data_IF_904654619571
#
_entry.id   IF_904654619571
#
_cell.length_a   1.000
_cell.length_b   1.000
_cell.length_c   1.000
_cell.angle_alpha   90.00
_cell.angle_beta   90.00
_cell.angle_gamma   90.00
#
_symmetry.space_group_name_H-M   'P 1'
#
loop_
_entity.id
_entity.type
_entity.pdbx_description
1 polymer ?
#
# COMPACT_ATOMS: atom_id res chain seq x y z
N UNK A 1 -10.45 -36.53 63.39
CA UNK A 1 -11.60 -35.89 62.77
C UNK A 1 -11.17 -34.12 61.80
N UNK A 2 -10.89 -34.26 60.82
CA UNK A 2 -9.74 -33.03 60.73
C UNK A 2 -11.48 -32.13 59.71
N UNK A 3 -11.08 -30.88 60.45
CA UNK A 3 -12.05 -29.69 60.30
C UNK A 3 -12.17 -29.25 58.86
N UNK A 4 -13.07 -28.81 58.42
CA UNK A 4 -14.06 -28.55 57.66
C UNK A 4 -12.68 -26.84 56.38
N UNK A 5 -12.84 -27.26 55.54
CA UNK A 5 -12.55 -25.98 54.13
C UNK A 5 -13.77 -25.85 53.48
N UNK A 6 -14.61 -25.35 54.06
CA UNK A 6 -15.96 -24.52 53.15
C UNK A 6 -15.76 -23.02 52.64
N UNK A 7 -14.88 -22.55 52.36
CA UNK A 7 -14.86 -21.45 51.93
C UNK A 7 -14.51 -20.40 50.82
N UNK A 8 -13.92 -21.73 49.76
CA UNK A 8 -12.86 -20.88 49.18
C UNK A 8 -13.69 -20.29 47.27
N UNK A 9 -14.60 -21.53 47.19
CA UNK A 9 -15.44 -21.40 46.20
C UNK A 9 -15.91 -19.73 45.45
N UNK A 10 -16.74 -19.18 46.11
CA UNK A 10 -17.49 -18.11 46.41
C UNK A 10 -16.25 -17.04 45.80
N UNK A 11 -15.28 -16.77 46.19
CA UNK A 11 -14.56 -15.93 46.13
C UNK A 11 -13.51 -15.55 45.04
N UNK A 12 -13.04 -17.20 44.39
CA UNK A 12 -12.80 -17.57 43.01
C UNK A 12 -13.79 -17.17 42.15
N UNK A 13 -14.88 -16.67 42.00
CA UNK A 13 -16.37 -16.47 40.92
C UNK A 13 -16.24 -15.06 40.95
N UNK A 14 -16.42 -14.70 41.80
CA UNK A 14 -16.71 -12.91 42.03
C UNK A 14 -15.37 -12.48 41.06
N UNK A 15 -13.95 -12.68 42.04
CA UNK A 15 -12.48 -12.26 41.23
C UNK A 15 -12.60 -12.58 39.49
N UNK A 16 -13.12 -14.05 39.37
CA UNK A 16 -12.93 -13.99 37.46
C UNK A 16 -13.54 -13.01 36.95
N UNK A 17 -15.35 -12.71 37.82
CA UNK A 17 -15.63 -11.87 36.92
C UNK A 17 -15.43 -10.37 37.21
N UNK A 18 -15.08 -9.84 38.00
CA UNK A 18 -14.02 -9.10 37.74
C UNK A 18 -12.92 -8.69 37.28
N UNK A 19 -11.81 -9.44 36.85
CA UNK A 19 -10.65 -9.69 35.88
C UNK A 19 -11.40 -9.74 34.56
N UNK A 20 -12.73 -10.51 34.06
CA UNK A 20 -13.00 -10.45 32.79
C UNK A 20 -13.71 -8.81 32.40
N UNK A 21 -14.04 -8.14 33.95
CA UNK A 21 -14.25 -6.63 33.36
C UNK A 21 -13.34 -6.08 33.30
N UNK A 22 -12.05 -6.27 33.79
CA UNK A 22 -10.81 -5.42 33.70
C UNK A 22 -10.04 -5.78 32.25
N UNK A 23 -10.00 -7.07 31.88
CA UNK A 23 -9.02 -7.58 30.85
C UNK A 23 -9.57 -6.51 29.82
N UNK A 24 -11.24 -6.07 29.21
CA UNK A 24 -11.59 -5.91 28.72
C UNK A 24 -10.92 -4.12 28.33
N UNK A 25 -10.89 -3.42 29.39
CA UNK A 25 -10.14 -1.79 29.56
C UNK A 25 -8.72 -2.22 29.71
N UNK A 26 -8.31 -3.25 29.80
CA UNK A 26 -6.88 -3.66 29.39
C UNK A 26 -6.66 -3.91 27.44
N UNK A 27 -7.42 -4.55 27.26
CA UNK A 27 -7.30 -5.00 26.04
C UNK A 27 -7.40 -3.66 25.09
N UNK A 28 -8.36 -3.05 25.40
CA UNK A 28 -8.70 -1.50 24.60
C UNK A 28 -7.32 -0.45 25.04
N UNK A 29 -6.61 -0.63 26.24
CA UNK A 29 -5.24 0.46 26.00
C UNK A 29 -4.88 -0.29 25.63
N UNK A 30 -4.11 -1.34 25.33
CA UNK A 30 -3.20 -1.88 24.41
C UNK A 30 -3.48 -1.49 22.83
N UNK A 31 -4.73 -1.80 22.68
CA UNK A 31 -5.23 -1.34 21.16
C UNK A 31 -5.08 0.41 20.95
N UNK A 32 -5.33 1.54 21.85
CA UNK A 32 -5.28 2.38 21.94
C UNK A 32 -3.84 2.81 21.92
N UNK A 33 -3.02 1.94 22.35
CA UNK A 33 -1.49 2.78 22.33
C UNK A 33 -0.85 2.12 21.23
N UNK A 34 -1.46 0.82 20.26
CA UNK A 34 -1.16 0.41 18.96
C UNK A 34 -1.10 1.72 17.97
N UNK A 35 -2.51 1.82 18.49
CA UNK A 35 -2.96 3.17 17.22
C UNK A 35 -2.11 4.56 17.26
N UNK A 36 -2.22 4.91 18.89
CA UNK A 36 -1.04 6.02 18.56
C UNK A 36 0.12 6.11 18.50
N UNK A 37 1.00 4.80 18.84
CA UNK A 37 2.64 4.68 18.38
C UNK A 37 2.54 4.52 16.63
N UNK A 38 1.28 3.94 16.26
CA UNK A 38 1.35 3.87 14.27
C UNK A 38 1.28 5.73 13.64
N UNK A 39 0.37 6.33 14.71
CA UNK A 39 -0.27 7.35 14.10
C UNK A 39 0.87 8.31 14.50
N UNK A 40 2.19 8.28 15.49
CA UNK A 40 2.94 8.89 16.27
C UNK A 40 4.40 8.61 14.98
N UNK A 41 4.44 7.60 14.24
CA UNK A 41 5.30 7.07 12.74
C UNK A 41 4.98 7.70 12.15
N UNK A 42 3.67 7.67 11.24
CA UNK A 42 3.12 8.20 10.34
C UNK A 42 3.12 9.83 10.56
N UNK A 43 3.17 10.58 11.80
CA UNK A 43 3.12 12.18 11.60
C UNK A 43 4.73 12.40 11.46
N UNK A 44 5.68 11.12 11.93
CA UNK A 44 6.99 11.51 12.12
C UNK A 44 7.54 11.51 10.32
N UNK A 45 6.98 10.63 9.56
CA UNK A 45 7.47 10.32 8.32
C UNK A 45 6.89 11.57 7.42
N UNK A 46 5.66 11.80 7.90
CA UNK A 46 5.01 13.35 6.94
C UNK A 46 5.93 14.42 7.24
N UNK A 47 6.06 14.57 8.31
CA UNK A 47 6.56 15.65 8.89
C UNK A 47 8.43 15.78 8.19
N UNK A 48 9.01 14.70 7.47
CA UNK A 48 10.51 14.39 7.22
C UNK A 48 10.02 14.55 5.32
N UNK A 49 9.16 14.19 4.97
CA UNK A 49 8.83 13.96 3.73
C UNK A 49 8.25 15.24 3.08
N UNK A 50 7.74 16.34 3.60
CA UNK A 50 6.98 17.66 2.81
C UNK A 50 7.80 18.76 4.23
N UNK A 51 9.01 18.70 5.61
CA UNK A 51 8.98 19.66 5.94
C UNK A 51 8.53 20.51 6.57
N UNK A 52 6.95 19.60 7.11
CA UNK A 52 6.08 20.36 8.12
C UNK A 52 6.71 20.24 9.70
N UNK A 53 5.96 21.18 10.51
CA UNK A 53 5.98 22.01 11.65
C UNK A 53 5.48 20.81 12.53
N UNK A 54 6.26 19.70 13.02
CA UNK A 54 5.37 19.05 14.12
C UNK A 54 4.66 19.26 15.26
N UNK A 55 4.73 20.52 15.81
CA UNK A 55 4.13 20.98 16.30
C UNK A 55 2.81 21.28 16.07
N UNK A 56 2.58 21.80 14.96
CA UNK A 56 0.97 22.39 14.52
C UNK A 56 0.45 20.88 14.28
N UNK A 57 1.01 19.87 13.56
CA UNK A 57 0.35 19.14 12.97
C UNK A 57 -0.75 17.82 13.93
N UNK A 58 -1.88 18.32 13.93
CA UNK A 58 -3.02 17.37 14.20
C UNK A 58 -3.20 15.93 13.94
N UNK A 59 -3.98 15.34 14.69
CA UNK A 59 -4.11 14.30 13.87
C UNK A 59 -5.09 13.53 12.77
N UNK A 60 -5.91 15.03 12.57
CA UNK A 60 -6.55 15.01 11.61
C UNK A 60 -5.95 15.12 10.42
N UNK A 61 -5.17 16.46 10.48
CA UNK A 61 -3.99 16.77 9.34
C UNK A 61 -3.35 15.62 9.15
N UNK A 62 -2.71 14.99 9.71
CA UNK A 62 -1.80 13.63 9.50
C UNK A 62 -2.75 12.73 8.64
N UNK A 63 -3.60 12.10 9.05
CA UNK A 63 -4.92 11.76 8.24
C UNK A 63 -4.85 12.34 6.71
N UNK A 64 -5.56 13.52 6.61
CA UNK A 64 -5.91 14.06 5.47
C UNK A 64 -4.37 13.93 4.85
N UNK A 65 -3.19 14.65 4.81
CA UNK A 65 -1.96 14.51 4.58
C UNK A 65 -1.41 13.25 4.22
N UNK A 66 -2.00 12.13 4.64
CA UNK A 66 -1.70 11.15 4.25
C UNK A 66 -2.60 10.40 2.90
N UNK A 67 -3.60 10.85 2.96
CA UNK A 67 -4.55 10.54 2.28
C UNK A 67 -4.11 10.89 0.62
N UNK A 68 -3.75 11.95 0.95
CA UNK A 68 -3.78 13.14 -0.11
C UNK A 68 -1.81 12.53 -0.85
N UNK A 69 -1.36 12.25 0.12
CA UNK A 69 0.04 11.23 -0.24
C UNK A 69 -0.47 10.15 -0.85
N UNK A 70 -0.93 9.38 -0.67
CA UNK A 70 -1.37 8.02 -1.14
C UNK A 70 -2.32 8.43 -2.51
N UNK A 71 -2.95 9.06 -2.61
CA UNK A 71 -4.03 9.37 -3.44
C UNK A 71 -2.87 9.86 -4.70
N UNK A 72 -2.07 10.64 -4.37
CA UNK A 72 -1.25 11.67 -5.16
C UNK A 72 0.02 10.11 -5.98
N UNK A 73 0.46 9.42 -4.91
CA UNK A 73 1.09 8.01 -5.19
C UNK A 73 -0.12 6.83 -6.20
N UNK A 74 -1.10 7.19 -6.35
CA UNK A 74 -1.74 6.42 -7.04
C UNK A 74 -2.42 6.85 -8.15
N UNK A 75 -2.81 8.12 -8.42
CA UNK A 75 -2.59 8.80 -9.54
C UNK A 75 -1.51 8.80 -10.03
N UNK A 76 -0.09 8.69 -9.42
CA UNK A 76 1.16 9.20 -10.67
C UNK A 76 1.87 8.13 -10.19
N UNK A 77 1.84 7.33 -11.29
CA UNK A 77 2.78 6.48 -12.18
C UNK A 77 3.83 7.29 -12.31
N UNK A 78 4.47 8.73 -11.84
CA UNK A 78 5.06 9.49 -12.47
C UNK A 78 4.92 10.94 -12.25
N UNK A 79 4.53 11.18 -10.47
CA UNK A 79 4.69 12.64 -10.00
C UNK A 79 5.74 12.60 -8.62
N UNK A 80 6.83 12.22 -8.08
CA UNK A 80 7.98 13.11 -6.99
C UNK A 80 6.74 12.65 -5.53
N UNK A 81 7.05 11.68 -4.87
CA UNK A 81 6.72 11.67 -3.73
C UNK A 81 8.53 10.99 -3.38
N UNK A 82 9.38 11.17 -2.19
CA UNK A 82 10.37 11.29 -1.79
C UNK A 82 10.84 9.76 -1.67
N UNK A 83 10.12 8.66 -1.60
CA UNK A 83 10.37 7.11 -1.71
C UNK A 83 10.21 6.56 -3.26
N UNK A 84 8.85 7.51 -3.99
CA UNK A 84 9.10 6.71 -5.11
C UNK A 84 10.14 7.23 -6.15
N UNK A 85 10.33 8.26 -6.08
CA UNK A 85 11.75 9.17 -6.55
C UNK A 85 13.00 7.91 -6.44
N UNK A 86 13.24 7.01 -5.33
CA UNK A 86 14.37 6.29 -5.58
C UNK A 86 14.12 4.84 -6.37
N UNK A 87 13.55 4.76 -6.93
CA UNK A 87 12.98 3.83 -7.74
C UNK A 87 13.40 4.62 -9.03
N UNK A 88 12.54 5.54 -9.50
CA UNK A 88 12.47 6.05 -10.34
C UNK A 88 13.94 6.77 -10.65
N UNK A 89 14.79 7.53 -10.36
CA UNK A 89 15.68 7.74 -10.27
C UNK A 89 17.24 6.72 -10.14
N UNK A 90 16.97 5.19 -9.43
CA UNK A 90 17.51 4.47 -9.59
C UNK A 90 17.79 3.84 -11.45
N UNK A 91 16.32 3.98 -11.76
CA UNK A 91 16.24 3.36 -12.89
C UNK A 91 16.78 4.61 -14.00
N UNK A 92 16.34 5.73 -13.68
CA UNK A 92 17.07 6.84 -14.45
C UNK A 92 18.92 7.02 -14.67
N UNK A 93 19.56 6.29 -13.43
CA UNK A 93 21.07 6.31 -12.71
C UNK A 93 21.12 5.09 -14.08
N UNK A 94 20.38 4.00 -13.72
CA UNK A 94 20.79 2.93 -14.61
C UNK A 94 20.50 2.67 -16.12
N UNK A 95 19.47 3.92 -16.70
CA UNK A 95 19.35 3.59 -18.48
C UNK A 95 20.86 5.14 -18.40
N UNK A 96 21.11 6.29 -17.98
CA UNK A 96 21.84 6.99 -18.32
C UNK A 96 23.67 5.77 -18.28
N UNK A 97 23.67 4.98 -17.60
CA UNK A 97 24.80 4.13 -17.00
C UNK A 97 24.68 3.16 -18.61
N UNK A 98 24.30 2.65 -18.76
CA UNK A 98 23.55 1.83 -19.90
C UNK A 98 23.65 2.79 -20.70
N UNK A 99 23.41 3.88 -21.51
CA UNK A 99 23.65 4.88 -22.59
C UNK A 99 25.45 5.05 -23.08
N UNK A 100 26.00 5.46 -21.49
CA UNK A 100 27.07 5.77 -21.30
C UNK A 100 27.99 4.36 -22.05
N UNK A 101 28.00 3.25 -21.60
CA UNK A 101 28.44 2.33 -21.45
C UNK A 101 28.32 1.97 -23.44
N UNK A 102 27.21 2.10 -23.92
CA UNK A 102 26.66 1.84 -25.29
C UNK A 102 27.28 2.80 -26.22
N UNK A 103 27.88 3.79 -25.86
CA UNK A 103 29.06 4.86 -26.60
C UNK A 103 30.01 4.61 -25.89
N UNK A 104 30.38 3.88 -24.78
CA UNK A 104 31.97 3.28 -25.05
C UNK A 104 32.00 2.11 -26.01
N UNK A 105 30.70 1.27 -26.22
CA UNK A 105 31.19 0.22 -27.00
C UNK A 105 31.16 0.57 -28.53
N UNK A 106 30.67 1.56 -29.00
CA UNK A 106 30.15 2.13 -30.46
C UNK A 106 32.24 2.95 -30.31
N UNK A 107 32.69 3.57 -29.47
CA UNK A 107 34.08 3.94 -29.79
C UNK A 107 35.30 3.29 -29.73
N UNK A 108 34.75 1.40 -29.02
CA UNK A 108 35.83 0.49 -29.08
C UNK A 108 35.61 0.35 -30.32
N UNK A 109 34.35 -0.16 -30.80
CA UNK A 109 34.37 -0.79 -32.11
C UNK A 109 34.81 0.19 -33.34
N UNK A 110 34.50 1.55 -33.28
CA UNK A 110 35.37 2.46 -34.18
C UNK A 110 36.76 2.05 -33.87
N UNK A 111 37.63 1.87 -33.48
CA UNK A 111 38.72 2.26 -33.00
C UNK A 111 39.86 0.97 -33.04
N UNK A 112 38.84 -0.20 -33.22
CA UNK A 112 39.61 -1.85 -33.58
C UNK A 112 39.76 -1.81 -34.60
N UNK A 113 41.32 -2.05 -35.10
CA UNK A 113 41.25 -2.02 -36.98
C UNK A 113 41.15 -3.34 -37.09
N UNK A 114 40.35 -3.90 -38.04
CA UNK A 114 39.97 -5.41 -38.61
C UNK A 114 39.04 -5.89 -38.19
N UNK A 115 38.08 -5.07 -37.17
CA UNK A 115 36.79 -5.40 -36.93
C UNK A 115 35.79 -5.06 -37.79
N UNK A 116 34.92 -6.15 -38.42
CA UNK A 116 33.31 -6.53 -39.22
C UNK A 116 32.39 -4.97 -38.97
N UNK A 117 31.96 -4.10 -39.80
CA UNK A 117 31.07 -3.04 -39.59
C UNK A 117 29.84 -3.77 -39.60
N UNK A 118 29.60 -4.46 -40.27
CA UNK A 118 28.30 -5.04 -40.22
C UNK A 118 28.14 -6.17 -38.76
N UNK A 119 28.83 -6.27 -38.47
CA UNK A 119 28.89 -6.93 -37.15
C UNK A 119 28.44 -6.04 -35.97
N UNK A 120 29.31 -5.07 -36.04
CA UNK A 120 29.17 -4.15 -35.09
C UNK A 120 28.01 -3.41 -35.25
N UNK A 121 27.60 -3.01 -36.35
CA UNK A 121 26.06 -2.57 -36.42
C UNK A 121 25.09 -3.05 -35.76
N UNK A 122 25.04 -5.03 -36.17
CA UNK A 122 24.51 -5.51 -35.45
C UNK A 122 24.45 -5.55 -33.90
N UNK A 123 25.25 -5.40 -33.60
CA UNK A 123 25.63 -5.84 -32.18
C UNK A 123 25.19 -4.31 -31.55
N UNK A 124 25.26 -3.28 -32.28
CA UNK A 124 24.77 -1.83 -31.56
C UNK A 124 23.21 -1.62 -31.91
N UNK A 125 22.81 -2.10 -33.14
CA UNK A 125 21.19 -2.32 -32.87
C UNK A 125 20.45 -3.50 -32.10
N UNK A 126 21.37 -4.61 -31.52
CA UNK A 126 20.99 -5.31 -30.55
C UNK A 126 20.85 -4.73 -29.16
N UNK A 127 21.82 -4.00 -28.97
CA UNK A 127 22.04 -3.56 -27.53
C UNK A 127 20.97 -2.51 -27.51
N UNK A 128 20.74 -1.28 -28.38
CA UNK A 128 19.64 -0.32 -28.72
C UNK A 128 18.30 -0.83 -28.68
N UNK A 129 17.92 -2.03 -29.04
CA UNK A 129 16.57 -2.90 -28.79
C UNK A 129 16.51 -3.73 -27.25
N UNK A 130 17.81 -3.67 -26.72
CA UNK A 130 17.72 -3.96 -25.24
C UNK A 130 17.51 -2.85 -24.42
N UNK A 131 17.72 -2.21 -24.60
CA UNK A 131 17.69 -0.58 -23.66
C UNK A 131 16.26 -0.81 -23.17
N UNK A 132 16.68 -0.83 -21.90
CA UNK A 132 15.48 -0.75 -20.66
C UNK A 132 14.18 0.11 -21.10
N UNK A 133 13.47 0.02 -21.92
CA UNK A 133 12.45 0.82 -22.37
C UNK A 133 11.06 1.41 -21.08
N UNK A 134 11.49 2.54 -21.26
CA UNK A 134 10.77 3.25 -19.95
C UNK A 134 9.34 2.66 -19.69
N UNK A 135 8.35 2.32 -20.17
CA UNK A 135 7.47 1.65 -20.57
C UNK A 135 7.27 0.94 -19.34
N UNK A 136 6.11 1.45 -18.21
CA UNK A 136 5.58 0.63 -17.31
C UNK A 136 4.56 -0.71 -18.85
N UNK A 137 5.39 -1.84 -18.31
CA UNK A 137 4.49 -3.04 -18.90
C UNK A 137 3.07 -2.68 -17.99
N UNK A 138 1.90 -1.96 -18.41
CA UNK A 138 0.96 -2.61 -18.28
C UNK A 138 0.66 -3.54 -19.03
N UNK A 139 0.36 -4.84 -18.82
CA UNK A 139 0.59 -6.39 -19.31
C UNK A 139 -0.96 -5.85 -20.26
N UNK A 140 -0.91 -5.82 -21.22
CA UNK A 140 -1.85 -5.76 -22.26
C UNK A 140 -1.81 -7.09 -23.11
N UNK A 141 -2.79 -8.30 -22.29
CA UNK A 141 -2.79 -9.83 -22.65
C UNK A 141 -3.76 -8.99 -24.04
N UNK A 142 -2.60 -9.47 -25.57
CA UNK A 142 -3.24 -9.86 -26.74
C UNK A 142 -3.77 -11.34 -26.65
N UNK A 143 -4.82 -11.50 -26.65
CA UNK A 143 -5.85 -12.46 -27.20
C UNK A 143 -6.35 -12.21 -28.39
N UNK A 144 -5.93 -13.00 -29.41
CA UNK A 144 -6.58 -13.22 -30.76
C UNK A 144 -7.61 -13.60 -30.89
N UNK A 145 -8.77 -14.18 -31.07
CA UNK A 145 -9.85 -14.24 -31.97
C UNK A 145 -10.11 -15.90 -31.95
N UNK A 146 -11.46 -16.33 -31.11
CA UNK A 146 -12.37 -16.60 -31.85
C UNK A 146 -13.69 -16.65 -31.37
N UNK A 147 -14.75 -16.34 -32.74
CA UNK A 147 -16.28 -16.54 -32.20
C UNK A 147 -16.41 -17.73 -32.05
N UNK A 148 -18.07 -17.69 -30.93
CA UNK A 148 -18.99 -18.27 -31.73
C UNK A 148 -20.09 -17.54 -30.69
N UNK A 149 -21.45 -17.59 -31.29
CA UNK A 149 -22.52 -17.04 -30.97
C UNK A 149 -23.49 -18.08 -30.89
N UNK A 150 -24.31 -18.02 -29.58
CA UNK A 150 -25.69 -18.27 -29.13
C UNK A 150 -26.32 -18.09 -28.01
N UNK A 151 -27.77 -18.15 -28.04
CA UNK A 151 -28.17 -18.05 -26.82
C UNK A 151 -28.24 -17.89 -25.88
N UNK A 152 -29.53 -17.12 -25.86
CA UNK A 152 -30.26 -16.08 -24.60
C UNK A 152 -30.61 -17.21 -23.56
N UNK A 153 -30.72 -16.77 -22.04
CA UNK A 153 -31.53 -17.20 -21.19
C UNK A 153 -31.11 -15.92 -20.08
N UNK A 154 -32.67 -15.43 -19.82
CA UNK A 154 -32.87 -14.73 -18.52
C UNK A 154 -32.93 -15.26 -17.11
N UNK A 155 -32.57 -14.99 -15.93
CA UNK A 155 -33.49 -15.11 -14.73
C UNK A 155 -32.48 -14.05 -13.56
N UNK A 156 -33.28 -13.28 -12.65
CA UNK A 156 -33.95 -13.23 -11.53
C UNK A 156 -32.51 -12.48 -10.62
N UNK A 157 -32.76 -11.30 -10.11
CA UNK A 157 -32.46 -10.91 -9.48
C UNK A 157 -32.80 -10.87 -7.87
N UNK A 158 -32.06 -10.76 -6.52
CA UNK A 158 -33.15 -11.06 -5.15
C UNK A 158 -32.47 -9.86 -4.55
N UNK A 159 -33.86 -9.27 -3.84
CA UNK A 159 -34.17 -7.75 -3.59
C UNK A 159 -33.73 -7.43 -1.80
N UNK A 160 -33.28 -6.37 -1.73
CA UNK A 160 -32.85 -5.56 -0.48
C UNK A 160 -33.31 -5.85 0.88
N UNK A 161 -32.67 -5.99 2.26
CA UNK A 161 -33.15 -6.16 3.59
C UNK A 161 -33.65 -4.79 4.13
N UNK A 162 -34.62 -4.55 4.53
CA UNK A 162 -35.15 -3.25 5.36
C UNK A 162 -34.49 -3.36 6.57
N UNK A 163 -33.72 -2.70 7.11
CA UNK A 163 -33.25 -2.13 8.25
C UNK A 163 -34.16 -1.48 8.98
N UNK A 164 -34.87 -2.51 10.29
CA UNK A 164 -35.59 -1.61 11.19
C UNK A 164 -34.89 -0.96 11.96
N UNK A 165 -35.37 0.38 11.85
CA UNK A 165 -34.94 1.56 12.63
C UNK A 165 -35.76 1.58 14.05
N UNK A 166 -35.16 0.96 14.94
CA UNK A 166 -35.99 1.36 16.49
C UNK A 166 -35.81 2.82 16.60
N UNK A 167 -36.85 3.79 16.06
CA UNK A 167 -37.66 4.88 16.79
C UNK A 167 -37.53 5.20 18.73
N UNK A 168 -36.91 5.52 19.26
CA UNK A 168 -36.64 5.94 20.53
C UNK A 168 -37.56 7.04 20.60
N UNK A 169 -39.01 7.38 21.26
CA UNK A 169 -39.40 8.71 21.58
C UNK A 169 -40.13 8.60 22.56
N UNK A 170 -38.71 9.02 23.66
CA UNK A 170 -39.42 9.30 25.17
C UNK A 170 -39.76 10.73 25.05
N UNK A 171 -41.28 11.46 25.00
CA UNK A 171 -41.65 13.10 25.04
C UNK A 171 -42.15 12.61 26.28
N UNK A 172 -42.33 13.84 26.82
CA UNK A 172 -42.78 13.77 28.79
C UNK A 172 -44.38 13.68 28.66
N UNK A 173 -44.83 13.44 29.77
CA UNK A 173 -46.25 13.31 30.08
C UNK A 173 -46.03 14.18 31.12
N UNK A 174 -47.36 14.79 31.58
CA UNK A 174 -47.20 15.77 32.65
C UNK A 174 -46.57 15.33 34.16
#
# INVERSE_FOLDING_TARGET
MTASSMGSLSERNFNAKEERKLRKPLIEKRRRERINCSLEQLKGIMVDAYNLDQSKLEKADVLEITVQHMEGLQRGQGAAGPGSNLGLESRQRYSSGYIQCMHEVHNLLLSCPGMDKTLGASLLNHLLQSLPHISAKTSSTSNTSKNDIHGSTALSAPPGTTRQQRVVATVGNL
#
